data_IF_451618109839
#
_entry.id   IF_451618109839
#
_cell.length_a   1.000
_cell.length_b   1.000
_cell.length_c   1.000
_cell.angle_alpha   90.00
_cell.angle_beta   90.00
_cell.angle_gamma   90.00
#
_symmetry.space_group_name_H-M   'P 1'
#
loop_
_entity.id
_entity.type
_entity.pdbx_description
1 polymer ?
#
# COMPACT_ATOMS: atom_id res chain seq x y z
N UNK A 1 12.73 -28.79 -30.13
CA UNK A 1 13.12 -27.22 -29.21
C UNK A 1 14.52 -26.78 -28.48
N UNK A 2 14.72 -25.53 -29.52
CA UNK A 2 16.22 -25.46 -28.68
C UNK A 2 16.43 -25.07 -26.98
N UNK A 3 17.52 -25.82 -26.94
CA UNK A 3 17.50 -25.21 -25.20
C UNK A 3 17.28 -23.61 -24.35
N UNK A 4 17.71 -22.73 -25.71
CA UNK A 4 17.54 -21.28 -25.44
C UNK A 4 15.82 -21.21 -25.45
N UNK A 5 15.64 -21.53 -26.18
CA UNK A 5 13.68 -21.45 -26.67
C UNK A 5 12.96 -22.04 -25.45
N UNK A 6 13.47 -23.30 -25.17
CA UNK A 6 12.90 -23.74 -23.31
C UNK A 6 13.12 -22.65 -22.53
N UNK A 7 14.31 -22.09 -22.24
CA UNK A 7 14.54 -21.19 -21.34
C UNK A 7 14.01 -20.15 -21.66
N UNK A 8 13.59 -19.51 -22.51
CA UNK A 8 13.22 -17.97 -22.66
C UNK A 8 11.40 -18.25 -22.91
N UNK A 9 10.59 -19.46 -22.97
CA UNK A 9 9.98 -19.85 -22.57
C UNK A 9 9.23 -19.98 -21.05
N UNK A 10 10.17 -20.82 -20.78
CA UNK A 10 9.76 -20.70 -19.15
C UNK A 10 10.06 -19.08 -18.06
N UNK A 11 10.73 -18.27 -18.99
CA UNK A 11 10.95 -16.90 -18.43
C UNK A 11 9.92 -15.71 -18.92
N UNK A 12 9.29 -16.39 -20.42
CA UNK A 12 8.21 -15.72 -20.30
C UNK A 12 7.03 -15.85 -19.52
N UNK A 13 6.52 -17.29 -19.26
CA UNK A 13 5.76 -17.78 -18.28
C UNK A 13 5.84 -17.18 -16.51
N UNK A 14 7.43 -17.64 -16.63
CA UNK A 14 7.92 -16.39 -14.60
C UNK A 14 7.03 -15.26 -15.03
N UNK A 15 7.98 -14.20 -15.84
CA UNK A 15 7.53 -13.08 -15.89
C UNK A 15 6.19 -12.64 -16.25
N UNK A 16 4.96 -14.13 -16.55
CA UNK A 16 3.51 -13.17 -17.20
C UNK A 16 3.45 -13.76 -15.36
N UNK A 17 3.67 -14.80 -14.42
CA UNK A 17 3.39 -14.90 -13.33
C UNK A 17 4.13 -13.94 -11.76
N UNK A 18 5.06 -12.88 -12.71
CA UNK A 18 5.96 -12.09 -11.71
C UNK A 18 4.93 -11.37 -10.62
N UNK A 19 3.70 -11.70 -10.66
CA UNK A 19 2.48 -10.37 -9.47
C UNK A 19 3.35 -11.40 -8.49
N UNK A 20 4.14 -10.32 -7.84
CA UNK A 20 4.56 -10.06 -6.27
C UNK A 20 5.22 -10.99 -5.52
N UNK A 21 5.90 -11.90 -6.16
CA UNK A 21 6.76 -13.37 -4.96
C UNK A 21 8.03 -12.87 -5.61
N UNK A 22 8.97 -12.70 -4.48
CA UNK A 22 10.27 -12.59 -4.52
C UNK A 22 11.18 -14.07 -4.96
N UNK A 23 10.57 -14.92 -4.35
CA UNK A 23 11.23 -16.51 -5.30
C UNK A 23 10.99 -16.27 -6.89
N UNK A 24 9.67 -15.73 -7.76
CA UNK A 24 9.70 -15.47 -8.83
C UNK A 24 10.52 -14.91 -9.42
N UNK A 25 11.13 -13.47 -8.75
CA UNK A 25 11.66 -12.77 -9.44
C UNK A 25 13.39 -13.11 -9.12
N UNK A 26 13.88 -14.46 -8.23
CA UNK A 26 15.20 -14.46 -7.98
C UNK A 26 15.40 -15.86 -8.83
N UNK A 27 14.37 -16.38 -9.59
CA UNK A 27 14.73 -17.49 -10.59
C UNK A 27 14.38 -17.06 -12.19
N UNK A 28 13.84 -15.54 -11.79
CA UNK A 28 13.81 -14.78 -13.12
C UNK A 28 15.16 -14.49 -13.09
N UNK A 29 16.05 -14.06 -12.09
CA UNK A 29 17.33 -13.70 -12.31
C UNK A 29 18.26 -14.49 -12.37
N UNK A 30 17.86 -15.93 -12.09
CA UNK A 30 19.28 -17.05 -11.94
C UNK A 30 19.51 -17.97 -14.13
N UNK A 31 17.48 -17.87 -14.33
CA UNK A 31 17.82 -17.49 -15.65
C UNK A 31 18.35 -16.64 -16.88
N UNK A 32 17.97 -15.18 -16.54
CA UNK A 32 18.56 -14.45 -17.36
C UNK A 32 20.64 -14.52 -16.79
N UNK A 33 20.78 -14.52 -16.02
CA UNK A 33 22.05 -14.72 -15.92
C UNK A 33 22.79 -16.02 -16.19
N UNK A 34 22.09 -17.05 -16.34
CA UNK A 34 22.73 -18.11 -17.27
C UNK A 34 22.65 -18.30 -18.46
N UNK A 35 21.54 -17.46 -19.01
CA UNK A 35 21.43 -17.16 -20.61
C UNK A 35 22.51 -15.99 -21.15
N UNK A 36 22.86 -15.23 -20.18
CA UNK A 36 23.96 -14.37 -20.61
C UNK A 36 25.09 -14.24 -20.50
N UNK A 37 25.55 -15.10 -19.41
CA UNK A 37 27.19 -16.31 -18.99
C UNK A 37 27.21 -17.00 -19.88
N UNK A 38 26.34 -18.19 -20.72
CA UNK A 38 26.73 -18.99 -21.44
C UNK A 38 26.58 -17.89 -22.71
N UNK A 39 26.20 -17.27 -23.10
CA UNK A 39 25.87 -16.38 -24.32
C UNK A 39 24.89 -16.85 -25.45
N UNK A 40 23.94 -18.06 -24.86
CA UNK A 40 22.67 -18.98 -25.75
C UNK A 40 22.31 -17.98 -26.61
N UNK A 41 21.74 -16.63 -26.14
CA UNK A 41 21.24 -15.78 -27.33
C UNK A 41 22.13 -15.23 -28.87
N UNK A 42 23.54 -15.19 -28.76
CA UNK A 42 24.32 -15.16 -30.08
C UNK A 42 24.05 -15.76 -31.43
N UNK A 43 23.51 -16.88 -31.29
CA UNK A 43 23.22 -17.26 -32.88
C UNK A 43 21.84 -16.59 -33.28
N UNK A 44 20.97 -15.99 -32.40
CA UNK A 44 19.73 -15.19 -33.00
C UNK A 44 19.96 -13.77 -32.82
N UNK A 45 20.75 -13.32 -32.16
CA UNK A 45 20.64 -12.28 -31.36
C UNK A 45 21.95 -11.47 -31.00
N UNK A 46 22.14 -9.91 -32.00
CA UNK A 46 23.52 -9.88 -31.74
C UNK A 46 23.85 -9.34 -30.19
N UNK A 47 22.61 -9.17 -29.42
CA UNK A 47 22.76 -8.36 -28.28
C UNK A 47 22.39 -9.23 -27.06
N UNK A 48 22.59 -9.24 -25.34
CA UNK A 48 21.76 -9.97 -24.51
C UNK A 48 20.73 -8.53 -24.47
N UNK A 49 20.76 -7.08 -24.65
CA UNK A 49 19.98 -6.49 -24.68
C UNK A 49 18.93 -6.66 -25.80
N UNK A 50 19.34 -6.52 -27.28
CA UNK A 50 18.58 -7.09 -28.45
C UNK A 50 17.48 -8.31 -27.91
N UNK A 51 18.08 -9.41 -27.68
CA UNK A 51 17.31 -10.95 -27.18
C UNK A 51 15.95 -10.34 -25.99
N UNK A 52 16.51 -9.69 -24.81
CA UNK A 52 15.43 -9.40 -23.96
C UNK A 52 14.26 -8.52 -24.24
N UNK A 53 14.42 -7.93 -25.18
CA UNK A 53 13.77 -6.47 -25.64
C UNK A 53 13.06 -7.59 -26.32
N UNK A 54 13.25 -7.96 -27.17
CA UNK A 54 12.34 -8.73 -28.31
C UNK A 54 11.49 -9.95 -28.12
N UNK A 55 12.29 -10.97 -27.11
CA UNK A 55 11.71 -11.94 -26.32
C UNK A 55 10.70 -12.14 -25.21
N UNK A 56 10.98 -10.87 -24.62
CA UNK A 56 10.92 -11.04 -22.94
C UNK A 56 10.01 -9.64 -22.47
N UNK A 57 10.15 -8.58 -23.71
CA UNK A 57 9.64 -7.28 -23.77
C UNK A 57 10.52 -6.09 -22.24
N UNK A 58 11.07 -6.78 -21.81
CA UNK A 58 12.29 -6.03 -20.75
C UNK A 58 13.29 -5.29 -21.21
N UNK A 59 13.42 -4.27 -20.74
CA UNK A 59 14.61 -3.23 -21.06
C UNK A 59 15.69 -4.04 -19.75
N UNK A 60 17.14 -3.34 -20.20
CA UNK A 60 18.33 -4.21 -19.51
C UNK A 60 18.36 -3.95 -18.32
N UNK A 61 17.95 -2.40 -17.52
CA UNK A 61 17.83 -1.97 -16.57
C UNK A 61 17.29 -2.81 -15.32
N UNK A 62 15.40 -3.44 -16.01
CA UNK A 62 14.96 -4.29 -15.14
C UNK A 62 15.53 -5.25 -15.34
N UNK A 63 15.99 -6.19 -16.16
CA UNK A 63 16.77 -7.53 -16.33
C UNK A 63 17.86 -7.58 -15.75
N UNK A 64 18.55 -6.41 -15.39
CA UNK A 64 19.99 -6.43 -14.69
C UNK A 64 19.46 -6.13 -12.54
N UNK A 65 18.10 -5.64 -12.85
CA UNK A 65 17.37 -5.67 -11.38
C UNK A 65 17.44 -7.28 -11.18
N UNK A 66 16.89 -7.89 -12.03
CA UNK A 66 16.65 -9.33 -11.61
C UNK A 66 17.96 -10.43 -11.40
N UNK A 67 18.72 -9.64 -11.90
CA UNK A 67 20.26 -10.84 -11.54
C UNK A 67 20.93 -10.10 -10.87
N UNK A 68 20.71 -9.17 -10.11
CA UNK A 68 21.32 -8.24 -9.02
C UNK A 68 20.48 -9.02 -7.19
N UNK A 69 19.46 -9.11 -7.85
CA UNK A 69 18.78 -10.07 -6.47
C UNK A 69 19.34 -11.29 -6.63
N UNK A 70 19.20 -12.10 -7.55
CA UNK A 70 19.95 -13.77 -7.83
C UNK A 70 21.48 -13.64 -7.31
N UNK A 71 21.78 -12.64 -7.47
CA UNK A 71 23.37 -12.69 -6.78
C UNK A 71 23.48 -12.26 -5.26
N UNK A 72 22.80 -11.34 -5.21
CA UNK A 72 22.21 -11.22 -3.63
C UNK A 72 21.80 -11.69 -2.21
N UNK A 73 20.83 -12.47 -3.12
CA UNK A 73 20.47 -13.45 -2.00
C UNK A 73 20.26 -14.94 -2.61
N UNK A 74 20.43 -16.17 -1.40
CA UNK A 74 19.93 -17.40 -2.11
C UNK A 74 18.75 -17.59 -1.60
N UNK A 75 18.14 -18.49 -2.42
CA UNK A 75 16.85 -19.25 -2.72
C UNK A 75 16.20 -19.07 -1.14
N UNK A 76 17.01 -20.48 -0.72
CA UNK A 76 16.39 -20.44 1.17
C UNK A 76 16.05 -18.70 1.60
N UNK A 77 16.93 -18.06 0.94
CA UNK A 77 17.18 -16.97 2.05
C UNK A 77 15.52 -16.10 1.91
N UNK A 78 14.61 -16.07 0.37
CA UNK A 78 13.75 -15.49 0.06
C UNK A 78 12.71 -16.07 0.56
N UNK A 79 11.39 -15.83 1.59
CA UNK A 79 10.25 -16.35 1.74
C UNK A 79 9.21 -16.14 0.43
N UNK A 80 8.24 -17.11 0.65
CA UNK A 80 7.27 -16.69 -0.37
C UNK A 80 6.06 -15.29 -0.03
N UNK A 81 6.51 -14.94 1.40
CA UNK A 81 5.54 -13.68 1.36
C UNK A 81 6.63 -12.15 0.96
N UNK A 82 7.79 -12.47 0.62
CA UNK A 82 8.73 -11.77 0.36
C UNK A 82 8.68 -11.41 -1.34
N UNK A 83 8.25 -9.43 -1.28
CA UNK A 83 8.07 -8.74 -2.34
C UNK A 83 9.30 -8.68 -3.15
N UNK A 84 9.35 -8.27 -3.79
CA UNK A 84 10.64 -7.66 -5.13
C UNK A 84 11.40 -6.17 -4.27
N UNK A 85 10.16 -5.50 -3.51
CA UNK A 85 10.38 -3.88 -3.00
C UNK A 85 11.19 -4.55 -2.15
N UNK A 86 10.81 -5.37 -1.42
CA UNK A 86 11.64 -6.03 0.16
C UNK A 86 13.04 -6.36 0.04
N UNK A 87 13.50 -7.13 -1.46
CA UNK A 87 14.64 -7.66 -1.80
C UNK A 87 15.48 -6.60 -2.36
N UNK A 88 14.93 -5.82 -3.20
CA UNK A 88 15.91 -4.97 -3.78
C UNK A 88 15.86 -4.02 -2.16
N UNK A 89 15.26 -3.07 -1.32
CA UNK A 89 15.74 -2.61 -0.49
C UNK A 89 16.64 -3.38 0.81
N UNK A 90 16.31 -4.61 0.93
CA UNK A 90 17.10 -5.52 1.54
C UNK A 90 18.60 -5.59 1.39
N UNK A 91 18.91 -5.52 -0.13
CA UNK A 91 20.05 -5.56 -0.95
C UNK A 91 20.79 -4.15 -0.49
N UNK A 92 20.41 -3.59 -0.18
CA UNK A 92 21.10 -2.26 0.18
C UNK A 92 21.88 -1.80 1.48
N UNK A 93 20.99 -2.76 1.99
CA UNK A 93 21.18 -2.72 3.70
C UNK A 93 22.49 -3.61 3.67
N UNK A 94 22.90 -2.82 5.27
CA UNK A 94 24.66 -3.61 5.58
C UNK A 94 24.12 -5.70 5.51
N UNK A 95 25.42 -6.28 5.62
CA UNK A 95 25.28 -8.06 5.50
C UNK A 95 24.92 -8.15 6.91
N UNK A 96 24.90 -7.25 7.82
CA UNK A 96 24.41 -7.90 9.36
C UNK A 96 22.45 -7.29 9.46
N UNK A 97 22.20 -6.49 9.01
CA UNK A 97 20.98 -6.21 8.97
C UNK A 97 20.28 -7.17 8.04
N UNK A 98 20.48 -7.31 6.82
CA UNK A 98 20.25 -7.54 5.98
C UNK A 98 20.04 -9.37 6.77
N UNK A 99 20.79 -9.89 7.19
CA UNK A 99 20.60 -11.27 7.48
C UNK A 99 19.62 -11.30 8.31
N UNK A 100 19.99 -10.14 9.59
CA UNK A 100 18.48 -10.15 10.73
C UNK A 100 17.24 -10.01 10.14
N UNK A 101 17.40 -9.30 9.27
CA UNK A 101 15.62 -9.19 8.48
C UNK A 101 15.19 -10.30 7.90
N UNK A 102 15.93 -10.80 7.21
CA UNK A 102 15.62 -11.98 6.50
C UNK A 102 15.05 -13.04 7.66
N UNK A 103 16.20 -13.64 8.44
CA UNK A 103 15.67 -14.07 9.16
C UNK A 103 14.46 -14.46 10.08
N UNK A 104 14.27 -12.75 10.27
CA UNK A 104 12.89 -12.50 11.15
C UNK A 104 11.70 -12.42 9.90
N UNK A 105 11.86 -12.39 8.45
CA UNK A 105 11.12 -12.34 7.85
C UNK A 105 10.44 -14.14 7.62
N UNK A 106 11.50 -14.92 7.54
CA UNK A 106 11.19 -16.61 7.70
C UNK A 106 10.50 -16.83 8.67
N UNK A 107 10.83 -16.64 9.97
CA UNK A 107 10.81 -16.84 11.64
C UNK A 107 8.80 -16.58 11.53
N UNK A 108 8.56 -15.38 10.94
CA UNK A 108 7.11 -14.96 10.36
C UNK A 108 6.25 -15.76 9.63
N UNK A 109 7.28 -16.11 8.84
CA UNK A 109 6.18 -17.43 7.36
C UNK A 109 5.97 -18.61 8.18
N UNK A 110 7.18 -19.02 8.80
CA UNK A 110 7.03 -19.96 10.07
C UNK A 110 6.05 -20.10 10.94
N UNK A 111 6.04 -19.23 11.72
CA UNK A 111 4.69 -18.29 12.54
C UNK A 111 3.51 -18.77 12.32
N UNK A 112 3.28 -17.43 10.71
CA UNK A 112 2.47 -18.13 10.17
C UNK A 112 1.74 -19.07 9.47
N UNK A 113 3.14 -20.02 9.87
CA UNK A 113 2.21 -21.44 8.86
C UNK A 113 1.90 -22.79 10.47
N UNK A 114 2.37 -21.97 11.63
CA UNK A 114 1.82 -22.81 12.70
C UNK A 114 1.77 -22.11 14.43
N UNK A 115 1.39 -21.63 14.05
CA UNK A 115 0.50 -20.85 15.36
C UNK A 115 0.85 -20.63 16.72
N UNK A 116 2.67 -20.75 16.73
CA UNK A 116 2.91 -20.60 18.20
C UNK A 116 3.82 -19.62 18.32
N UNK A 117 3.29 -19.24 19.60
CA UNK A 117 3.64 -17.52 20.20
C UNK A 117 5.18 -17.72 21.07
N UNK A 118 6.15 -17.56 20.92
CA UNK A 118 7.38 -17.65 22.04
C UNK A 118 9.00 -16.58 21.37
N UNK A 119 9.16 -15.92 19.84
CA UNK A 119 9.77 -15.29 19.55
C UNK A 119 9.64 -13.89 19.31
N UNK A 120 8.86 -13.01 20.14
CA UNK A 120 8.58 -11.73 20.61
C UNK A 120 10.08 -10.78 20.79
N UNK A 121 10.88 -11.16 21.25
CA UNK A 121 12.02 -10.24 21.22
C UNK A 121 13.11 -9.76 19.96
N UNK A 122 13.52 -11.36 19.62
CA UNK A 122 14.09 -10.72 18.52
C UNK A 122 13.39 -10.29 17.03
N UNK A 123 12.07 -10.39 16.70
CA UNK A 123 11.82 -9.40 15.81
C UNK A 123 12.06 -7.83 15.93
N UNK A 124 11.23 -7.85 17.44
CA UNK A 124 11.38 -6.24 18.37
C UNK A 124 12.90 -5.98 17.85
N UNK A 125 13.72 -6.53 17.97
CA UNK A 125 15.28 -6.02 17.84
C UNK A 125 15.37 -6.13 16.41
N UNK A 126 15.27 -6.50 15.58
CA UNK A 126 15.37 -6.61 14.48
C UNK A 126 14.54 -5.32 13.81
N UNK A 127 13.55 -4.74 14.31
CA UNK A 127 12.56 -3.52 14.28
C UNK A 127 13.37 -2.46 14.66
N UNK A 128 14.03 -2.56 16.34
CA UNK A 128 14.73 -1.39 16.00
C UNK A 128 16.06 -0.96 14.94
N UNK A 129 16.94 -2.04 15.07
CA UNK A 129 17.92 -2.23 14.56
C UNK A 129 17.42 -1.53 13.11
N UNK A 130 16.57 -1.76 12.23
CA UNK A 130 16.30 -1.29 10.87
C UNK A 130 15.75 0.05 11.03
N UNK A 131 14.90 0.67 11.67
CA UNK A 131 14.32 2.15 12.40
C UNK A 131 15.43 3.28 12.34
N UNK A 132 16.66 2.70 13.18
CA UNK A 132 18.06 3.08 13.25
C UNK A 132 18.71 3.33 12.39
N UNK A 133 18.80 2.51 11.46
CA UNK A 133 19.37 2.60 10.33
C UNK A 133 18.93 3.10 8.71
N UNK A 134 17.24 3.32 8.87
CA UNK A 134 16.77 3.93 7.96
C UNK A 134 16.68 5.46 8.31
N UNK A 135 16.73 6.03 9.49
CA UNK A 135 16.39 7.14 9.62
C UNK A 135 17.99 7.50 9.10
N UNK A 136 19.12 6.83 9.23
CA UNK A 136 20.13 7.33 9.22
C UNK A 136 20.61 6.96 7.59
N UNK A 137 20.25 6.57 7.21
CA UNK A 137 20.07 6.50 5.87
C UNK A 137 19.16 7.50 4.75
N UNK A 138 18.49 7.88 5.63
CA UNK A 138 17.34 8.99 5.33
C UNK A 138 17.86 10.23 4.83
N UNK A 139 18.78 10.61 6.35
CA UNK A 139 19.34 11.59 6.27
C UNK A 139 20.61 12.16 5.67
N UNK A 140 21.28 10.89 4.86
CA UNK A 140 22.29 10.79 4.02
C UNK A 140 21.81 10.88 2.81
N UNK A 141 20.84 10.01 2.13
CA UNK A 141 20.45 10.41 0.89
C UNK A 141 19.96 11.86 0.01
N UNK A 142 20.38 12.23 -1.12
CA UNK A 142 19.66 13.24 -1.89
C UNK A 142 19.08 12.94 -2.68
N UNK A 143 19.21 11.40 -3.25
CA UNK A 143 18.86 10.51 -4.36
C UNK A 143 17.24 10.12 -4.65
N UNK A 144 16.77 11.55 -5.27
CA UNK A 144 15.37 11.62 -5.51
C UNK A 144 14.89 10.48 -6.32
N UNK A 145 15.57 9.20 -6.85
CA UNK A 145 15.00 7.95 -7.72
C UNK A 145 14.20 6.78 -7.26
N UNK A 146 13.90 7.11 -5.92
CA UNK A 146 13.26 5.71 -4.97
C UNK A 146 11.50 5.95 -4.91
N UNK A 147 10.75 5.09 -6.06
CA UNK A 147 9.67 5.56 -6.30
C UNK A 147 8.46 5.70 -4.40
N UNK A 148 8.23 6.47 -4.13
CA UNK A 148 7.46 6.68 -2.33
C UNK A 148 7.11 5.27 -2.20
N UNK A 149 5.97 4.75 -3.00
CA UNK A 149 5.47 3.41 -2.95
C UNK A 149 6.28 2.42 -2.20
N UNK A 150 7.54 2.53 -2.62
CA UNK A 150 8.83 1.32 -1.83
C UNK A 150 8.84 1.82 -0.72
N UNK A 151 8.81 2.92 -0.22
CA UNK A 151 8.91 3.39 1.72
C UNK A 151 7.77 3.03 2.18
N UNK A 152 6.41 3.14 1.54
CA UNK A 152 5.08 2.85 2.41
C UNK A 152 4.76 1.69 2.14
N UNK A 153 4.82 0.61 1.21
CA UNK A 153 5.07 -0.80 1.81
C UNK A 153 5.67 -1.30 2.64
N UNK A 154 6.69 -0.90 2.74
CA UNK A 154 7.83 -1.25 4.15
C UNK A 154 7.76 -0.86 5.24
N UNK A 155 7.08 0.42 5.68
CA UNK A 155 6.63 1.31 6.90
C UNK A 155 5.59 0.20 6.61
N UNK A 156 4.54 0.12 5.92
CA UNK A 156 3.38 -0.79 6.69
C UNK A 156 3.41 -2.08 6.94
N UNK A 157 4.52 -2.86 5.69
CA UNK A 157 5.06 -4.30 6.44
C UNK A 157 5.58 -3.89 7.95
N UNK A 158 6.46 -3.04 8.47
CA UNK A 158 6.97 -3.05 9.25
C UNK A 158 6.22 -3.06 10.48
N UNK A 159 5.36 -1.64 10.24
CA UNK A 159 4.21 -1.42 11.59
C UNK A 159 3.01 -2.72 11.37
N UNK A 160 2.42 -3.61 10.99
CA UNK A 160 2.18 -5.06 11.46
C UNK A 160 3.34 -5.45 12.05
N UNK A 161 4.36 -5.82 11.40
CA UNK A 161 5.05 -6.58 12.28
C UNK A 161 5.45 -6.31 13.32
N UNK A 162 5.65 -4.40 13.84
CA UNK A 162 5.91 -4.17 15.07
C UNK A 162 4.31 -4.22 16.20
N UNK A 163 3.48 -4.66 15.30
CA UNK A 163 1.78 -4.77 15.99
C UNK A 163 1.68 -6.58 17.05
N UNK A 164 2.25 -7.21 15.63
CA UNK A 164 2.34 -8.80 15.73
C UNK A 164 3.32 -9.02 16.73
N UNK A 165 4.36 -8.18 17.26
CA UNK A 165 4.87 -8.27 18.32
C UNK A 165 4.83 -8.14 19.33
N UNK A 166 4.10 -6.96 19.73
CA UNK A 166 2.95 -6.53 21.12
C UNK A 166 2.00 -7.59 21.55
N UNK A 167 1.06 -8.07 20.29
CA UNK A 167 -0.03 -9.10 20.91
C UNK A 167 -0.24 -10.03 20.09
N UNK A 168 0.73 -11.40 19.86
CA UNK A 168 0.85 -12.09 19.14
C UNK A 168 -0.50 -12.87 19.03
N UNK A 169 -1.53 -12.93 20.20
CA UNK A 169 -2.71 -13.67 20.28
C UNK A 169 -3.71 -12.97 19.79
N UNK A 170 -3.95 -11.77 19.19
CA UNK A 170 -5.11 -10.98 18.67
C UNK A 170 -5.03 -11.40 17.24
N UNK A 171 -3.48 -11.64 16.42
CA UNK A 171 -3.54 -11.78 15.09
C UNK A 171 -3.63 -13.10 14.53
N UNK A 172 -5.30 -13.51 14.07
CA UNK A 172 -5.58 -14.68 13.69
C UNK A 172 -4.41 -14.62 12.10
N UNK A 173 -4.20 -16.01 11.74
CA UNK A 173 -3.74 -16.22 10.73
C UNK A 173 -4.38 -15.62 9.65
N UNK A 174 -5.73 -15.73 9.52
CA UNK A 174 -6.49 -14.97 8.82
C UNK A 174 -6.62 -13.42 8.12
N UNK A 175 -6.12 -13.04 9.17
CA UNK A 175 -6.13 -11.29 9.36
C UNK A 175 -4.40 -10.52 8.82
N UNK A 176 -3.51 -11.58 9.08
CA UNK A 176 -2.38 -11.43 8.52
C UNK A 176 -2.00 -11.69 7.03
N UNK A 177 -3.24 -13.07 6.91
CA UNK A 177 -3.21 -13.33 5.32
C UNK A 177 -3.96 -12.19 4.59
N UNK A 178 -5.04 -12.12 5.15
CA UNK A 178 -6.33 -10.73 4.32
C UNK A 178 -5.20 -9.00 3.99
N UNK A 179 -4.49 -8.71 5.33
CA UNK A 179 -3.54 -7.69 4.79
C UNK A 179 -2.57 -7.91 3.80
N UNK A 180 -2.15 -8.85 4.08
CA UNK A 180 -0.53 -9.35 2.98
C UNK A 180 -1.90 -9.43 1.70
N UNK A 181 -3.00 -10.06 1.75
CA UNK A 181 -3.32 -9.90 0.25
C UNK A 181 -3.93 -8.67 -0.11
N UNK A 182 -4.14 -8.17 0.36
CA UNK A 182 -4.61 -6.42 0.23
C UNK A 182 -4.02 -5.98 -0.18
N UNK A 183 -2.36 -6.03 0.28
CA UNK A 183 -1.31 -4.90 -0.25
C UNK A 183 -0.84 -5.63 -1.62
N UNK A 184 -0.97 -6.98 -1.38
CA UNK A 184 -0.87 -8.08 -3.06
C UNK A 184 -2.10 -7.24 -4.03
N UNK A 185 -3.33 -7.44 -3.82
CA UNK A 185 -4.38 -6.65 -4.23
C UNK A 185 -4.30 -5.12 -4.83
N UNK A 186 -3.58 -4.72 -3.90
CA UNK A 186 -3.34 -2.99 -4.23
C UNK A 186 -2.20 -2.62 -5.46
N UNK A 187 -1.15 -3.81 -5.17
CA UNK A 187 0.25 -4.12 -6.07
C UNK A 187 -0.47 -4.70 -7.67
N UNK A 188 -1.21 -5.45 -7.67
CA UNK A 188 -1.73 -6.24 -8.58
C UNK A 188 -2.93 -4.56 -9.71
N UNK A 189 -3.49 -4.34 -8.85
CA UNK A 189 -4.28 -2.37 -9.20
C UNK A 189 -3.23 -1.58 -9.56
N UNK A 190 -2.19 -1.65 -8.76
CA UNK A 190 -0.87 -0.15 -9.01
C UNK A 190 -0.01 -1.19 -10.40
N UNK A 191 -0.06 -1.95 -10.19
CA UNK A 191 0.81 -2.68 -11.85
C UNK A 191 -0.21 -2.43 -12.96
N UNK A 192 -1.42 -3.16 -12.91
CA UNK A 192 -2.51 -2.50 -14.18
C UNK A 192 -1.96 -1.17 -14.12
N UNK A 193 -1.90 -0.33 -13.43
CA UNK A 193 -1.97 1.06 -13.19
C UNK A 193 -0.76 1.33 -14.47
N UNK A 194 0.23 1.13 -14.28
CA UNK A 194 1.32 1.17 -14.94
C UNK A 194 1.44 1.68 -16.26
N UNK A 195 0.69 0.76 -17.39
CA UNK A 195 0.24 1.22 -18.74
C UNK A 195 -0.68 2.16 -18.87
N UNK A 196 -0.26 3.50 -18.70
CA UNK A 196 -1.15 4.75 -19.11
C UNK A 196 -1.42 4.78 -20.58
N UNK A 197 -2.50 4.66 -21.33
CA UNK A 197 -3.39 5.08 -21.83
C UNK A 197 -4.31 5.82 -20.86
N UNK A 198 -5.20 7.17 -20.92
CA UNK A 198 -5.89 7.61 -19.80
C UNK A 198 -6.99 6.90 -18.98
N UNK A 199 -6.47 6.66 -18.12
CA UNK A 199 -7.19 5.77 -16.96
C UNK A 199 -7.71 6.80 -16.20
N UNK A 200 -9.35 6.39 -16.20
CA UNK A 200 -10.21 6.75 -15.25
C UNK A 200 -10.61 5.73 -14.61
N UNK A 201 -11.57 5.80 -13.94
CA UNK A 201 -12.28 5.24 -13.14
C UNK A 201 -13.39 4.18 -13.67
N UNK A 202 -14.15 3.43 -13.08
CA UNK A 202 -15.35 3.54 -13.38
C UNK A 202 -16.18 4.54 -13.56
N UNK A 203 -16.99 4.61 -14.26
CA UNK A 203 -18.67 5.80 -14.41
C UNK A 203 -19.26 6.01 -13.31
N UNK A 204 -19.06 7.43 -12.49
CA UNK A 204 -19.54 7.78 -11.42
C UNK A 204 -20.90 7.61 -11.12
N UNK A 205 -21.26 6.67 -10.41
CA UNK A 205 -22.99 6.85 -10.62
C UNK A 205 -23.42 6.75 -8.87
N UNK A 206 -24.57 7.78 -8.74
CA UNK A 206 -25.02 7.59 -7.31
C UNK A 206 -26.69 8.28 -7.75
N UNK A 207 -27.68 7.48 -7.41
CA UNK A 207 -29.00 7.92 -7.32
C UNK A 207 -29.18 9.06 -6.32
N UNK A 208 -28.62 9.57 -5.66
CA UNK A 208 -28.54 10.53 -3.97
C UNK A 208 -27.83 11.77 -4.80
N UNK A 209 -26.81 11.68 -5.32
CA UNK A 209 -26.61 12.77 -5.70
C UNK A 209 -26.51 13.39 -7.35
N UNK A 210 -27.04 13.22 -7.99
CA UNK A 210 -27.62 13.05 -9.49
C UNK A 210 -26.87 14.41 -10.21
N UNK A 211 -25.89 15.60 -9.50
CA UNK A 211 -25.38 16.63 -10.10
C UNK A 211 -24.49 16.15 -10.11
N UNK A 212 -23.76 15.41 -9.32
CA UNK A 212 -21.88 15.58 -9.18
C UNK A 212 -21.56 14.12 -10.49
N UNK A 213 -22.58 13.50 -10.91
CA UNK A 213 -22.51 12.85 -12.47
C UNK A 213 -22.61 13.24 -13.33
N UNK A 214 -23.01 14.83 -13.35
CA UNK A 214 -22.85 16.24 -14.60
C UNK A 214 -21.16 16.32 -13.94
N UNK A 215 -21.17 17.11 -13.38
CA UNK A 215 -19.54 17.38 -13.09
C UNK A 215 -18.53 16.34 -12.94
N UNK A 216 -18.76 14.90 -12.21
CA UNK A 216 -17.42 13.98 -12.74
C UNK A 216 -18.01 12.56 -13.56
N UNK A 217 -17.44 12.14 -14.61
CA UNK A 217 -17.64 11.54 -15.28
C UNK A 217 -17.43 9.98 -14.88
N UNK A 218 -16.52 10.13 -14.12
CA UNK A 218 -15.87 8.54 -13.58
C UNK A 218 -15.06 8.36 -12.05
N UNK A 219 -15.47 7.74 -11.50
CA UNK A 219 -14.78 7.28 -10.07
C UNK A 219 -13.21 7.71 -9.69
N UNK A 220 -12.74 8.28 -8.64
CA UNK A 220 -11.73 8.37 -8.68
C UNK A 220 -10.36 7.44 -8.39
N UNK A 221 -9.27 7.28 -8.85
CA UNK A 221 -8.39 6.36 -8.86
C UNK A 221 -7.40 6.74 -8.11
N UNK A 222 -7.56 7.78 -7.01
CA UNK A 222 -6.13 8.32 -6.29
C UNK A 222 -6.94 9.15 -5.12
N UNK A 223 -6.02 9.71 -4.64
CA UNK A 223 -6.27 10.54 -3.06
C UNK A 223 -6.57 12.42 -3.69
N UNK A 224 -6.15 12.27 -4.79
CA UNK A 224 -6.47 13.62 -5.33
C UNK A 224 -7.87 13.87 -5.81
N UNK A 225 -7.87 12.92 -6.58
CA UNK A 225 -8.99 13.09 -7.41
C UNK A 225 -10.46 12.55 -6.30
N UNK A 226 -9.90 11.89 -5.54
CA UNK A 226 -11.22 11.56 -4.25
C UNK A 226 -11.12 13.02 -3.48
N UNK A 227 -10.15 13.78 -2.76
CA UNK A 227 -10.18 15.08 -2.63
C UNK A 227 -11.24 16.18 -3.54
N UNK A 228 -10.47 16.02 -4.67
CA UNK A 228 -11.32 17.19 -5.88
C UNK A 228 -12.88 16.49 -5.39
N UNK A 229 -13.24 15.11 -5.79
CA UNK A 229 -14.94 14.83 -5.33
C UNK A 229 -15.65 15.29 -4.24
N UNK A 230 -14.82 14.98 -2.94
CA UNK A 230 -15.49 14.95 -2.35
C UNK A 230 -15.81 16.97 -1.54
N UNK A 231 -15.11 17.33 -1.79
CA UNK A 231 -15.20 19.19 -1.94
C UNK A 231 -16.20 19.59 -3.01
N UNK A 232 -15.94 18.88 -3.98
CA UNK A 232 -17.36 19.36 -5.04
C UNK A 232 -18.37 18.68 -4.51
N UNK A 233 -18.84 17.46 -4.13
CA UNK A 233 -20.42 17.29 -2.90
C UNK A 233 -20.70 17.89 -1.90
N UNK A 234 -19.52 18.17 -1.65
CA UNK A 234 -19.75 19.16 -0.36
C UNK A 234 -20.78 20.19 0.06
N UNK A 235 -21.17 21.01 -1.36
CA UNK A 235 -22.12 21.74 -1.52
C UNK A 235 -23.20 21.16 -1.62
N UNK A 236 -23.61 20.06 -1.91
CA UNK A 236 -25.17 19.03 -1.93
C UNK A 236 -24.89 18.68 -0.34
N UNK A 237 -23.96 18.58 0.19
CA UNK A 237 -24.23 17.83 1.84
C UNK A 237 -24.93 18.71 2.45
N UNK A 238 -23.90 20.38 2.57
CA UNK A 238 -24.56 21.32 3.24
C UNK A 238 -26.35 21.96 2.64
N UNK A 239 -26.53 21.80 1.42
CA UNK A 239 -27.68 22.22 0.82
C UNK A 239 -29.10 21.18 1.80
N UNK A 240 -28.47 19.91 1.46
CA UNK A 240 -29.36 19.00 1.97
C UNK A 240 -29.55 18.57 3.65
N UNK A 241 -28.34 19.20 4.28
CA UNK A 241 -28.12 19.49 5.88
C UNK A 241 -28.13 17.92 6.26
N UNK A 242 -27.46 16.43 5.66
CA UNK A 242 -26.94 15.12 5.58
C UNK A 242 -27.25 15.56 7.18
N UNK A 243 -27.40 14.71 8.21
CA UNK A 243 -27.00 14.83 9.98
C UNK A 243 -26.24 13.65 10.03
N UNK A 244 -25.52 13.72 10.87
CA UNK A 244 -25.00 11.86 11.63
C UNK A 244 -24.77 12.52 12.87
N UNK A 245 -24.57 11.21 13.60
CA UNK A 245 -24.14 10.85 15.05
C UNK A 245 -22.64 11.25 14.93
N UNK A 246 -22.64 12.22 15.92
CA UNK A 246 -20.99 12.45 16.34
C UNK A 246 -20.78 12.71 17.56
N UNK A 247 -19.85 12.08 18.36
CA UNK A 247 -19.83 12.28 20.05
C UNK A 247 -20.87 12.37 20.47
N UNK A 248 -21.71 13.19 21.03
CA UNK A 248 -22.90 13.12 22.00
C UNK A 248 -23.97 14.07 21.73
N UNK A 249 -24.02 14.52 19.88
CA UNK A 249 -25.12 14.78 19.11
C UNK A 249 -25.29 14.83 17.81
N UNK A 250 -26.32 15.03 17.07
CA UNK A 250 -26.39 15.23 16.17
C UNK A 250 -25.98 16.78 14.88
N UNK A 251 -24.73 16.06 14.39
CA UNK A 251 -23.94 17.68 13.36
C UNK A 251 -24.22 17.73 11.91
N UNK A 252 -24.30 18.39 11.44
CA UNK A 252 -24.10 18.17 9.94
C UNK A 252 -23.07 18.80 8.96
N UNK A 253 -22.25 18.75 8.12
CA UNK A 253 -21.39 19.43 7.39
C UNK A 253 -21.86 21.36 7.20
N UNK A 254 -20.94 22.14 7.31
CA UNK A 254 -21.26 23.65 7.21
C UNK A 254 -20.31 24.22 6.66
N UNK A 255 -18.87 24.02 6.46
CA UNK A 255 -18.31 24.80 6.24
C UNK A 255 -16.74 23.70 5.95
N UNK A 256 -15.78 23.80 4.79
CA UNK A 256 -14.90 23.54 4.96
C UNK A 256 -13.45 24.82 5.41
N UNK A 257 -12.89 24.53 6.48
CA UNK A 257 -12.39 25.75 7.13
C UNK A 257 -10.88 25.57 6.04
N UNK A 258 -10.45 24.71 5.98
CA UNK A 258 -9.16 24.69 5.36
C UNK A 258 -8.99 23.27 4.75
N UNK A 259 -8.17 23.22 3.34
CA UNK A 259 -7.66 21.67 3.05
C UNK A 259 -6.10 22.20 2.54
N UNK A 260 -4.85 21.14 3.35
CA UNK A 260 -3.55 21.31 2.93
C UNK A 260 -2.83 19.98 2.83
N UNK A 261 -1.98 19.84 2.60
CA UNK A 261 -0.80 18.77 2.55
C UNK A 261 -0.17 18.46 3.65
N UNK A 262 -0.56 19.22 4.51
CA UNK A 262 0.01 18.77 6.25
C UNK A 262 -0.89 18.17 7.04
N UNK A 263 -0.50 17.97 7.86
CA UNK A 263 -1.57 17.12 9.28
C UNK A 263 -2.10 18.08 10.23
N UNK A 264 -3.87 17.97 10.35
CA UNK A 264 -4.57 17.37 9.40
C UNK A 264 -4.85 17.28 8.12
N UNK A 265 -5.14 16.94 7.74
CA UNK A 265 -5.44 17.53 5.70
C UNK A 265 -6.36 19.00 5.69
N UNK A 266 -7.37 18.53 6.44
CA UNK A 266 -8.55 19.02 6.24
C UNK A 266 -9.12 19.77 7.80
N UNK A 267 -9.87 20.98 7.60
CA UNK A 267 -10.39 21.01 8.45
C UNK A 267 -11.87 21.29 8.42
N UNK A 268 -12.61 20.90 9.00
CA UNK A 268 -14.46 20.81 8.42
C UNK A 268 -15.02 21.47 9.76
N UNK A 269 -16.00 22.54 9.60
CA UNK A 269 -16.88 23.14 10.82
C UNK A 269 -17.95 22.74 10.40
N UNK A 270 -18.71 21.98 11.21
CA UNK A 270 -19.90 21.28 11.31
C UNK A 270 -20.85 22.13 12.21
N UNK A 271 -22.24 21.75 12.23
CA UNK A 271 -23.14 22.76 12.94
C UNK A 271 -23.87 21.73 13.87
N UNK A 272 -24.50 21.74 14.76
CA UNK A 272 -25.37 21.29 15.43
C UNK A 272 -26.40 21.45 15.74
N UNK A 273 -27.68 19.81 15.41
CA UNK A 273 -28.72 20.27 15.09
C UNK A 273 -29.45 20.76 16.76
N UNK A 274 -28.84 20.00 17.53
CA UNK A 274 -29.76 20.42 19.11
C UNK A 274 -29.17 22.08 19.45
N UNK A 275 -27.68 22.32 19.31
CA UNK A 275 -27.48 23.76 19.27
C UNK A 275 -26.86 24.58 18.29
N UNK A 276 -28.02 25.43 17.98
CA UNK A 276 -27.79 25.78 16.47
C UNK A 276 -26.47 26.69 16.62
N UNK A 277 -25.93 27.62 17.64
CA UNK A 277 -25.20 28.34 17.97
C UNK A 277 -23.64 27.99 17.84
N UNK A 278 -23.88 26.50 18.49
CA UNK A 278 -22.49 25.44 17.95
C UNK A 278 -21.85 25.28 16.76
N UNK A 279 -20.46 25.30 16.26
CA UNK A 279 -19.83 24.80 15.14
C UNK A 279 -18.48 24.78 15.79
N UNK A 280 -18.83 22.98 15.37
CA UNK A 280 -17.51 21.77 15.91
C UNK A 280 -16.39 22.28 14.78
N UNK A 281 -15.36 22.33 15.03
CA UNK A 281 -14.43 21.93 14.16
C UNK A 281 -13.84 20.57 14.48
N UNK A 282 -14.05 19.75 13.30
CA UNK A 282 -13.49 18.37 12.71
C UNK A 282 -12.28 18.42 12.23
N UNK A 283 -10.83 17.94 13.07
CA UNK A 283 -10.14 17.61 11.95
C UNK A 283 -9.95 16.76 11.26
N UNK A 284 -9.45 16.68 9.80
CA UNK A 284 -10.02 15.14 9.03
C UNK A 284 -8.48 14.87 8.43
N UNK A 285 -8.61 13.77 8.10
CA UNK A 285 -7.94 12.78 6.98
C UNK A 285 -8.86 12.43 6.05
N UNK A 286 -7.75 12.31 4.53
CA UNK A 286 -8.39 12.14 3.34
C UNK A 286 -7.67 11.40 2.96
N UNK A 287 -8.01 10.10 2.80
CA UNK A 287 -7.69 8.84 2.49
C UNK A 287 -8.23 8.26 1.72
N UNK A 288 -7.78 7.62 0.31
CA UNK A 288 -8.18 6.96 -0.87
C UNK A 288 -8.74 5.36 0.01
N UNK A 289 -8.14 4.74 0.78
CA UNK A 289 -8.30 3.59 1.26
C UNK A 289 -8.09 3.33 2.90
N UNK A 290 -9.41 3.71 3.56
CA UNK A 290 -9.24 3.93 5.09
C UNK A 290 -7.87 3.45 5.50
N UNK A 291 -7.27 2.05 5.58
CA UNK A 291 -6.24 1.43 6.33
C UNK A 291 -4.92 2.01 6.04
N UNK A 292 -4.69 3.31 5.13
CA UNK A 292 -3.39 4.11 4.77
C UNK A 292 -3.42 4.91 5.88
N UNK A 293 -4.69 5.15 6.85
CA UNK A 293 -4.29 6.09 7.96
C UNK A 293 -3.20 5.35 8.77
N UNK A 294 -3.14 4.52 9.29
CA UNK A 294 -2.40 3.59 9.90
C UNK A 294 -0.79 3.08 9.26
N UNK A 295 -0.74 3.42 8.01
CA UNK A 295 0.44 3.14 7.18
C UNK A 295 1.12 4.56 6.91
N UNK A 296 0.92 6.04 7.30
CA UNK A 296 1.17 7.00 7.38
C UNK A 296 1.50 6.90 9.13
N UNK A 297 0.66 6.20 10.07
CA UNK A 297 1.34 6.62 11.13
C UNK A 297 1.00 8.00 12.18
N UNK A 298 -0.26 8.18 11.58
CA UNK A 298 -0.96 9.23 12.05
C UNK A 298 -1.56 8.88 13.37
N UNK A 299 -1.86 7.71 13.59
CA UNK A 299 -1.38 7.23 15.39
C UNK A 299 -0.91 7.27 16.49
N UNK A 300 0.31 7.69 15.96
CA UNK A 300 1.18 9.00 16.62
C UNK A 300 1.57 10.22 16.27
N UNK A 301 0.81 10.98 15.82
CA UNK A 301 0.95 11.84 16.02
C UNK A 301 0.41 12.66 16.76
N UNK A 302 1.19 14.10 17.61
CA UNK A 302 0.23 14.52 18.40
C UNK A 302 -0.32 15.43 18.19
N UNK A 303 -0.66 15.61 17.02
CA UNK A 303 -2.12 16.64 16.44
C UNK A 303 -3.39 15.51 16.46
N UNK A 304 -4.32 15.55 16.55
CA UNK A 304 -5.68 14.74 16.66
C UNK A 304 -6.02 14.96 15.26
N UNK A 305 -6.78 13.66 15.10
CA UNK A 305 -7.45 13.48 14.03
C UNK A 305 -8.86 13.11 14.63
N UNK A 306 -9.96 13.59 14.10
CA UNK A 306 -11.36 13.52 14.51
C UNK A 306 -11.98 12.91 14.03
N UNK A 307 -11.46 12.41 12.63
CA UNK A 307 -12.33 11.97 11.39
C UNK A 307 -11.72 11.41 10.64
N UNK A 308 -11.69 10.20 9.27
CA UNK A 308 -11.20 9.34 8.58
C UNK A 308 -12.36 9.96 7.44
N UNK A 309 -12.07 10.59 6.25
CA UNK A 309 -13.17 10.53 5.13
C UNK A 309 -12.46 9.83 4.25
N UNK A 310 -12.97 8.86 3.42
CA UNK A 310 -11.98 7.71 2.30
C UNK A 310 -12.97 7.34 1.73
N UNK A 311 -12.68 7.36 0.56
CA UNK A 311 -13.20 6.31 -0.73
C UNK A 311 -13.86 4.84 -0.51
N UNK A 312 -12.49 4.08 -0.12
CA UNK A 312 -12.80 2.85 0.08
C UNK A 312 -12.68 2.56 1.47
N UNK A 313 -13.99 1.99 1.98
CA UNK A 313 -13.42 1.30 3.69
C UNK A 313 -12.74 0.24 3.55
N UNK A 314 -11.99 -0.60 3.81
CA UNK A 314 -11.20 -1.60 4.05
C UNK A 314 -10.58 -2.19 5.07
N UNK A 315 -11.21 -1.60 6.46
CA UNK A 315 -10.68 -1.88 7.43
C UNK A 315 -11.26 -3.72 8.04
N UNK A 316 -11.13 -4.36 8.68
CA UNK A 316 -12.11 -4.91 9.47
C UNK A 316 -12.42 -5.32 10.25
N UNK A 317 -13.12 -5.02 10.77
CA UNK A 317 -14.54 -4.90 11.88
C UNK A 317 -13.62 -4.50 12.81
N UNK A 318 -14.40 -4.15 14.37
CA UNK A 318 -13.69 -2.77 14.85
C UNK A 318 -12.83 -3.61 16.16
N UNK A 319 -12.96 -5.37 16.04
CA UNK A 319 -12.43 -6.19 17.29
C UNK A 319 -11.11 -6.27 17.13
N UNK A 320 -10.37 -4.84 16.16
CA UNK A 320 -8.68 -5.58 15.77
C UNK A 320 -7.98 -4.60 16.31
N UNK A 321 -8.06 -3.60 16.95
CA UNK A 321 -7.53 -1.95 17.44
C UNK A 321 -7.53 -1.91 18.59
N UNK A 322 -6.24 -1.60 19.49
CA UNK A 322 -5.90 -1.59 20.90
C UNK A 322 -6.52 0.07 21.39
N UNK A 323 -6.20 0.74 20.08
CA UNK A 323 -6.60 2.39 20.30
C UNK A 323 -7.85 2.19 19.29
N UNK A 324 -8.79 2.98 19.99
CA UNK A 324 -9.73 3.73 19.39
C UNK A 324 -9.64 4.30 17.64
N UNK A 325 -10.00 3.92 16.94
CA UNK A 325 -9.62 4.68 15.54
C UNK A 325 -10.64 5.80 15.62
N UNK A 326 -10.45 7.02 15.51
CA UNK A 326 -11.43 7.86 14.48
C UNK A 326 -12.25 7.58 13.90
N UNK A 327 -13.41 7.80 13.82
CA UNK A 327 -15.23 7.25 13.28
C UNK A 327 -14.58 7.70 11.59
N UNK A 328 -14.96 6.90 10.65
CA UNK A 328 -14.61 6.80 9.52
C UNK A 328 -16.05 6.89 8.76
N UNK A 329 -15.56 8.06 7.43
CA UNK A 329 -16.76 8.22 7.00
C UNK A 329 -16.32 7.59 5.28
N UNK A 330 -17.02 6.64 4.61
CA UNK A 330 -16.97 6.10 3.20
C UNK A 330 -17.75 7.03 2.17
N UNK A 331 -17.34 7.58 1.73
CA UNK A 331 -17.95 8.55 0.58
C UNK A 331 -18.51 7.88 -0.55
N UNK A 332 -18.05 6.39 -1.15
CA UNK A 332 -18.61 5.70 -1.89
C UNK A 332 -20.23 4.95 -1.33
N UNK A 333 -19.92 4.62 -0.08
CA UNK A 333 -21.40 4.16 0.96
C UNK A 333 -22.17 5.17 0.53
N UNK A 334 -21.72 6.44 1.03
CA UNK A 334 -22.60 7.57 0.93
C UNK A 334 -23.24 7.80 -0.44
N UNK A 335 -22.61 7.84 -1.74
CA UNK A 335 -23.05 7.71 -2.30
C UNK A 335 -24.06 6.93 -3.06
N UNK A 336 -24.03 5.70 -2.60
CA UNK A 336 -24.93 4.63 -2.79
C UNK A 336 -26.12 4.96 -1.87
N UNK A 337 -25.96 4.89 -0.63
CA UNK A 337 -27.13 4.86 0.21
C UNK A 337 -27.65 6.29 0.76
N UNK A 338 -27.09 7.15 -0.08
CA UNK A 338 -28.08 8.60 0.47
C UNK A 338 -27.57 8.82 1.83
N UNK A 339 -26.88 8.52 2.69
CA UNK A 339 -26.80 8.67 4.31
C UNK A 339 -25.24 8.31 4.58
N UNK A 340 -25.26 9.25 5.50
CA UNK A 340 -23.57 9.00 6.32
C UNK A 340 -24.04 8.36 7.05
N UNK A 341 -22.94 7.17 6.78
CA UNK A 341 -22.90 5.96 8.03
C UNK A 341 -21.61 6.01 8.65
N UNK A 342 -21.29 6.36 10.02
CA UNK A 342 -19.61 6.32 10.30
C UNK A 342 -19.31 4.90 10.99
N UNK A 343 -17.96 4.40 10.52
CA UNK A 343 -17.39 2.94 10.80
C UNK A 343 -16.80 2.97 12.18
#
# INVERSE_FOLDING_TARGET
MGHLEQKTQRLRDLIGQASNSGKIFWSIGENLFSIKKEREYVPSYPSFETYIRKELSINEKKAQGYIEIYHTFKDEDITDLMLISHLRYISKLSTYLRTKLLGSMRKLEEIGSKGNVSQQEEIQFSYDAIKKETIQSSVNSTDKSNPPYIMEDLKSTINIVSRLTKNPEEISQQQFTSILENSIQRRTQIQRLGKIKDKHGEALNSRWFPRLQKLFQYEPINEAGFVALFCTMFHQLQDIKLSFDFDNGKIYFHRIGLVRSAFPDAKIICRSEEKPDEFPELNIEFEFASSRYLSHGHDKDNERCDMIICWIHDFPEKELFTTPLPPILCVKELLDTGKIALH
#
